data_IF_089333588683
#
_entry.id   IF_089333588683
#
_cell.length_a   1.000
_cell.length_b   1.000
_cell.length_c   1.000
_cell.angle_alpha   90.00
_cell.angle_beta   90.00
_cell.angle_gamma   90.00
#
_symmetry.space_group_name_H-M   'P 1'
#
loop_
_entity.id
_entity.type
_entity.pdbx_description
1 polymer ?
#
# COMPACT_ATOMS: atom_id res chain seq x y z
N UNK A 1 -1.71 47.00 6.86
CA UNK A 1 -0.86 46.18 7.46
C UNK A 1 -1.47 44.91 7.02
N UNK A 2 -0.03 44.36 6.11
CA UNK A 2 -0.31 42.98 5.77
C UNK A 2 -0.11 42.08 6.95
N UNK A 3 -1.25 41.01 7.17
CA UNK A 3 -1.80 40.01 8.19
C UNK A 3 -1.10 38.92 7.31
N UNK A 4 0.34 38.45 7.76
CA UNK A 4 1.07 37.44 7.37
C UNK A 4 0.28 36.23 8.14
N UNK A 5 -0.41 35.23 6.88
CA UNK A 5 -1.34 34.26 7.36
C UNK A 5 -0.03 33.36 7.42
N UNK A 6 -0.09 33.56 9.16
CA UNK A 6 0.50 31.88 9.80
C UNK A 6 0.17 30.16 8.94
N UNK A 7 0.95 30.19 8.20
CA UNK A 7 0.09 28.46 7.58
C UNK A 7 0.52 27.45 8.92
N UNK A 8 0.12 27.20 9.55
CA UNK A 8 -0.24 26.10 10.69
C UNK A 8 0.13 24.91 9.76
N UNK A 9 1.74 25.15 9.93
CA UNK A 9 2.04 23.21 9.39
C UNK A 9 1.36 22.51 10.03
N UNK A 10 0.34 21.47 10.00
CA UNK A 10 0.27 20.08 11.35
C UNK A 10 0.78 18.86 10.67
N UNK A 11 1.64 18.79 11.48
CA UNK A 11 2.55 17.60 10.78
C UNK A 11 2.60 16.57 12.06
N UNK A 12 1.90 15.51 10.97
CA UNK A 12 1.64 14.24 12.08
C UNK A 12 2.07 13.21 11.42
N UNK A 13 2.68 12.30 12.42
CA UNK A 13 2.89 11.38 12.54
C UNK A 13 2.75 10.11 12.02
N UNK A 14 2.80 9.18 11.38
CA UNK A 14 1.74 8.34 11.48
C UNK A 14 3.10 6.65 11.30
N UNK A 15 2.83 5.89 12.48
CA UNK A 15 3.41 4.21 12.52
C UNK A 15 2.84 3.62 11.97
N UNK A 16 3.48 2.31 11.47
CA UNK A 16 3.13 1.55 10.80
C UNK A 16 3.87 -0.05 11.63
N UNK A 17 3.73 -0.04 12.59
CA UNK A 17 4.31 -1.33 13.49
C UNK A 17 3.85 -2.67 12.15
N UNK A 18 5.35 -3.12 12.43
CA UNK A 18 5.35 -4.43 11.28
C UNK A 18 6.62 -5.55 12.13
N UNK A 19 6.12 -7.04 11.81
CA UNK A 19 7.21 -7.91 12.27
C UNK A 19 6.87 -7.82 14.02
N UNK A 20 5.51 -7.85 14.43
CA UNK A 20 4.87 -7.84 15.76
C UNK A 20 3.73 -8.77 15.79
N UNK A 21 4.07 -10.50 16.40
CA UNK A 21 2.76 -11.21 16.36
C UNK A 21 2.12 -10.09 17.25
N UNK A 22 0.63 -10.20 16.79
CA UNK A 22 -0.54 -9.76 17.83
C UNK A 22 -0.48 -8.50 18.34
N UNK A 23 0.47 -7.43 17.38
CA UNK A 23 0.50 -6.28 18.01
C UNK A 23 1.12 -5.01 16.96
N UNK A 24 1.05 -5.43 15.66
CA UNK A 24 0.87 -5.25 14.53
C UNK A 24 -0.33 -4.19 14.51
N UNK A 25 0.01 -2.65 14.66
CA UNK A 25 -1.04 -1.49 14.61
C UNK A 25 -0.93 -0.32 13.67
N UNK A 26 -1.61 0.63 13.33
CA UNK A 26 -1.57 1.91 13.00
C UNK A 26 -1.23 3.08 14.15
N UNK A 27 -0.58 3.61 14.31
CA UNK A 27 -0.66 5.12 15.16
C UNK A 27 -0.27 6.04 14.07
N UNK A 28 -1.52 6.92 15.00
CA UNK A 28 -1.33 8.19 14.52
C UNK A 28 -1.08 9.40 15.60
N UNK A 29 -0.15 10.34 15.98
CA UNK A 29 0.44 11.17 16.40
C UNK A 29 0.63 12.32 16.19
N UNK A 30 0.39 13.22 16.85
CA UNK A 30 0.23 14.85 16.75
C UNK A 30 1.46 15.21 17.09
N UNK A 31 2.31 16.60 16.67
CA UNK A 31 3.04 17.49 17.00
C UNK A 31 2.08 18.74 17.87
N UNK A 32 2.83 18.90 18.93
CA UNK A 32 2.32 20.25 19.61
C UNK A 32 2.70 21.62 19.05
N UNK A 33 2.13 22.68 19.49
CA UNK A 33 2.99 24.25 19.13
C UNK A 33 4.39 24.30 18.91
N UNK A 34 4.93 23.52 19.66
CA UNK A 34 6.67 23.72 20.12
C UNK A 34 7.18 22.57 18.66
N UNK A 35 6.47 21.61 18.17
CA UNK A 35 7.12 20.88 17.37
C UNK A 35 7.34 19.39 17.94
N UNK A 36 7.04 19.24 19.61
CA UNK A 36 6.90 17.86 20.26
C UNK A 36 6.31 17.15 20.12
N UNK A 37 6.41 15.81 20.22
CA UNK A 37 5.61 14.69 19.83
C UNK A 37 5.06 14.32 21.19
N UNK A 38 3.08 14.82 20.62
CA UNK A 38 1.93 14.25 21.76
C UNK A 38 1.82 12.69 21.35
N UNK A 39 2.12 12.04 23.28
CA UNK A 39 2.26 10.88 23.99
C UNK A 39 1.14 10.73 24.57
N UNK A 40 0.48 9.82 24.48
CA UNK A 40 -0.29 8.51 23.64
C UNK A 40 -0.48 8.96 22.11
N UNK A 41 -0.51 8.03 21.45
CA UNK A 41 -1.15 8.16 20.13
C UNK A 41 -2.82 9.32 20.18
N UNK A 42 -3.63 9.81 19.15
CA UNK A 42 -4.27 10.45 19.62
C UNK A 42 -5.48 9.13 18.78
N UNK A 43 -4.68 8.36 17.57
CA UNK A 43 -5.75 7.07 17.22
C UNK A 43 -5.32 6.15 17.19
N UNK A 44 -5.37 5.09 17.02
CA UNK A 44 -4.81 3.47 16.94
C UNK A 44 -5.56 2.52 16.37
N UNK A 45 -5.02 1.92 15.34
CA UNK A 45 -6.26 1.19 14.60
C UNK A 45 -5.51 -0.11 14.71
N UNK A 46 -5.82 -1.21 15.55
CA UNK A 46 -5.37 -2.06 16.11
C UNK A 46 -5.85 -3.61 15.43
N UNK A 47 -5.70 -3.47 14.17
CA UNK A 47 -5.59 -4.81 13.23
C UNK A 47 -7.38 -4.62 12.33
N UNK A 48 -7.96 -5.43 11.96
CA UNK A 48 -9.14 -5.30 11.44
C UNK A 48 -9.69 -6.47 11.67
N UNK A 49 -11.17 -5.50 11.58
CA UNK A 49 -12.26 -7.19 12.21
C UNK A 49 -12.35 -7.97 13.69
N UNK A 50 -11.21 -7.27 14.99
CA UNK A 50 -11.03 -7.99 15.95
C UNK A 50 -9.95 -8.56 15.95
N UNK A 51 -9.72 -9.02 14.67
CA UNK A 51 -8.10 -9.69 14.63
C UNK A 51 -6.99 -9.07 14.35
N UNK A 52 -5.93 -9.35 15.51
CA UNK A 52 -4.51 -8.73 15.80
C UNK A 52 -4.05 -8.75 14.64
N UNK A 53 -2.68 -8.02 14.47
CA UNK A 53 -1.99 -8.46 13.18
C UNK A 53 -0.07 -8.31 13.66
N UNK A 54 0.64 -8.91 12.50
CA UNK A 54 1.75 -9.45 12.49
C UNK A 54 2.47 -8.22 11.69
N UNK A 55 1.81 -7.18 10.42
CA UNK A 55 2.07 -6.61 9.84
C UNK A 55 0.96 -5.45 9.59
N UNK A 56 1.37 -4.31 9.38
CA UNK A 56 0.78 -3.31 8.51
C UNK A 56 2.01 -2.27 7.74
N UNK A 57 1.17 -2.07 6.68
CA UNK A 57 1.91 -1.46 5.51
C UNK A 57 0.96 -0.22 5.39
N UNK A 58 1.26 1.33 5.13
CA UNK A 58 0.71 2.49 4.89
C UNK A 58 0.96 2.76 3.53
N UNK A 59 -0.10 3.71 3.02
CA UNK A 59 -0.33 4.79 1.83
C UNK A 59 -1.11 5.82 1.81
N UNK A 60 -1.22 7.01 1.61
CA UNK A 60 -1.91 7.71 1.54
C UNK A 60 -2.11 8.71 0.19
N UNK A 61 -3.12 8.79 0.03
CA UNK A 61 -3.71 9.63 -1.15
C UNK A 61 -4.80 9.44 -1.67
N UNK A 62 -5.08 10.30 -2.49
CA UNK A 62 -7.14 9.99 -3.20
C UNK A 62 -7.32 9.38 -4.11
N UNK A 63 -7.92 8.46 -3.35
CA UNK A 63 -8.02 6.85 -4.03
C UNK A 63 -9.59 6.79 -4.59
N UNK A 64 -10.60 7.42 -3.99
CA UNK A 64 -11.62 8.00 -4.59
C UNK A 64 -11.98 8.56 -5.36
N UNK A 65 -11.00 9.46 -5.83
CA UNK A 65 -11.06 11.01 -6.78
C UNK A 65 -11.82 12.30 -6.01
N UNK A 66 -12.15 12.10 -5.03
CA UNK A 66 -12.78 12.97 -4.14
C UNK A 66 -12.19 14.39 -4.02
N UNK A 67 -10.93 14.66 -4.06
CA UNK A 67 -9.77 15.48 -3.72
C UNK A 67 -9.55 15.19 -2.47
N UNK A 68 -9.69 14.34 -1.41
CA UNK A 68 -9.49 14.10 0.31
C UNK A 68 -8.83 12.86 0.05
N UNK A 69 -7.22 12.64 0.62
CA UNK A 69 -6.82 11.77 0.44
C UNK A 69 -7.39 10.55 2.05
N UNK A 70 -7.28 9.45 1.34
CA UNK A 70 -8.00 8.35 2.50
C UNK A 70 -6.00 7.88 3.06
N UNK A 71 -6.42 6.69 3.69
CA UNK A 71 -5.35 6.48 4.40
C UNK A 71 -5.83 4.77 3.85
N UNK A 72 -4.66 4.10 3.28
CA UNK A 72 -4.59 3.13 2.94
C UNK A 72 -3.94 2.12 3.45
N UNK A 73 -4.23 1.07 4.15
CA UNK A 73 -3.58 0.11 4.76
C UNK A 73 -4.05 -1.34 4.99
N UNK A 74 -2.38 -1.75 3.87
CA UNK A 74 -2.06 -3.17 3.80
C UNK A 74 -2.02 -4.26 4.93
N UNK A 75 -2.92 -5.03 6.02
CA UNK A 75 -2.60 -5.87 7.09
C UNK A 75 -2.63 -7.23 6.37
N UNK A 76 -1.31 -8.09 7.43
CA UNK A 76 -1.11 -9.19 7.30
C UNK A 76 -1.29 -9.65 9.00
N UNK A 77 -2.31 -10.76 8.69
CA UNK A 77 -2.46 -11.61 10.57
C UNK A 77 -1.65 -11.97 10.97
N UNK A 78 -1.18 -13.04 10.57
CA UNK A 78 0.09 -14.05 10.77
C UNK A 78 1.21 -14.27 10.12
N UNK A 79 2.45 -14.06 10.62
CA UNK A 79 3.63 -14.31 9.78
C UNK A 79 3.07 -15.59 8.43
N UNK A 80 3.16 -16.43 8.90
CA UNK A 80 2.90 -17.58 8.40
C UNK A 80 1.68 -17.59 7.09
N UNK A 81 0.26 -17.00 7.37
CA UNK A 81 -0.61 -16.90 6.70
C UNK A 81 -0.34 -15.68 5.84
N UNK A 82 -0.51 -16.20 3.82
CA UNK A 82 -0.58 -15.61 2.89
C UNK A 82 -1.54 -14.82 2.74
N UNK A 83 -2.56 -14.58 3.07
CA UNK A 83 -3.72 -13.54 3.19
C UNK A 83 -3.20 -12.52 3.19
N UNK A 84 -4.17 -11.54 2.49
CA UNK A 84 -3.89 -9.96 2.37
C UNK A 84 -5.22 -9.38 2.55
N UNK A 85 -5.29 -8.11 3.59
CA UNK A 85 -6.50 -7.44 4.22
C UNK A 85 -6.22 -5.81 3.53
N UNK A 86 -6.39 -5.42 2.19
CA UNK A 86 -6.31 -4.12 1.99
C UNK A 86 -7.59 -3.15 2.68
N UNK A 87 -7.34 -1.94 3.27
CA UNK A 87 -8.77 -1.38 3.44
C UNK A 87 -8.26 0.04 3.67
N UNK A 88 -9.36 0.69 3.04
CA UNK A 88 -8.93 2.55 3.13
C UNK A 88 -10.08 3.03 4.43
N UNK A 89 -9.00 3.91 4.58
CA UNK A 89 -9.29 4.73 6.16
C UNK A 89 -10.67 6.19 5.89
N UNK A 90 -11.30 6.20 6.11
CA UNK A 90 -11.46 7.50 6.49
C UNK A 90 -10.41 8.17 8.09
N UNK A 91 -10.06 9.02 8.11
CA UNK A 91 -9.71 9.98 9.12
C UNK A 91 -9.96 11.29 9.81
N UNK A 92 -10.59 11.38 10.39
CA UNK A 92 -10.49 12.50 11.20
C UNK A 92 -10.03 12.80 12.42
N UNK A 93 -10.11 13.89 12.82
CA UNK A 93 -9.36 14.50 13.96
C UNK A 93 -9.83 13.42 15.44
N UNK A 94 -10.76 12.81 15.32
CA UNK A 94 -11.01 12.42 16.58
C UNK A 94 -11.99 11.00 16.34
N UNK A 95 -11.59 10.60 14.74
CA UNK A 95 -12.65 8.75 14.54
C UNK A 95 -11.53 8.60 13.19
N UNK A 96 -12.15 7.20 12.99
CA UNK A 96 -11.06 6.54 11.95
C UNK A 96 -12.33 5.39 11.92
N UNK A 97 -12.42 5.12 10.52
CA UNK A 97 -13.42 4.39 10.21
C UNK A 97 -12.98 3.95 8.82
N UNK A 98 -13.25 2.43 8.70
CA UNK A 98 -13.27 1.62 7.28
C UNK A 98 -13.88 2.35 6.44
N UNK A 99 -14.01 3.03 5.06
CA UNK A 99 -14.79 3.65 4.20
C UNK A 99 -14.60 2.68 3.19
N UNK A 100 -13.71 1.67 2.85
CA UNK A 100 -13.24 0.73 1.11
C UNK A 100 -12.86 -0.43 2.40
N UNK A 101 -13.19 -1.54 1.33
CA UNK A 101 -12.39 -3.03 1.39
C UNK A 101 -11.80 -3.28 -0.33
N UNK A 102 -11.07 -3.03 0.11
CA UNK A 102 -10.27 -3.45 -1.63
C UNK A 102 -9.82 -4.89 -1.52
N UNK A 103 -9.54 -5.51 -0.72
CA UNK A 103 -9.49 -6.77 -0.63
C UNK A 103 -9.40 -7.45 0.89
N UNK A 104 -9.94 -8.67 0.75
CA UNK A 104 -10.29 -9.15 2.66
C UNK A 104 -9.56 -10.73 2.30
N UNK A 105 -8.67 -10.95 3.26
CA UNK A 105 -8.20 -12.16 3.73
C UNK A 105 -7.53 -12.99 2.17
N UNK A 106 -7.54 -11.88 1.31
CA UNK A 106 -7.36 -12.56 -0.06
C UNK A 106 -5.52 -13.17 -0.74
N UNK A 107 -5.82 -14.57 -0.63
CA UNK A 107 -4.76 -15.59 -1.26
C UNK A 107 -4.18 -14.97 -2.40
N UNK A 108 -4.79 -14.13 -3.07
CA UNK A 108 -4.17 -13.78 -4.50
C UNK A 108 -2.99 -12.39 -4.09
N UNK A 109 -2.84 -12.04 -2.94
CA UNK A 109 -2.59 -11.23 -2.79
C UNK A 109 -1.18 -11.64 -1.90
N UNK A 110 -0.68 -12.79 -2.38
CA UNK A 110 0.78 -13.46 -1.69
C UNK A 110 1.59 -12.68 -1.63
N UNK A 111 2.15 -11.96 0.04
CA UNK A 111 3.06 -11.34 0.36
C UNK A 111 2.99 -9.27 0.26
N UNK A 112 1.99 -9.41 -0.22
CA UNK A 112 1.87 -8.24 -1.12
C UNK A 112 1.93 -6.42 -0.49
N UNK A 113 2.26 -6.80 0.60
CA UNK A 113 2.44 -5.55 1.74
C UNK A 113 3.46 -5.37 2.20
N UNK A 114 4.73 -5.83 1.88
CA UNK A 114 6.08 -5.48 2.48
C UNK A 114 5.96 -4.05 1.89
N UNK A 115 6.88 -3.04 2.17
CA UNK A 115 7.59 -2.33 1.93
C UNK A 115 7.59 -1.99 0.19
N UNK A 116 6.74 -0.51 0.01
CA UNK A 116 6.61 0.14 -1.03
C UNK A 116 6.26 -0.95 -2.37
N UNK A 117 4.65 -1.29 -1.70
CA UNK A 117 4.05 -2.47 -2.79
C UNK A 117 2.37 -2.20 -2.97
N UNK A 118 2.49 -0.84 -2.74
CA UNK A 118 1.53 -0.06 -2.94
C UNK A 118 1.49 1.62 -3.60
N UNK A 119 0.64 1.77 -4.52
CA UNK A 119 0.68 2.89 -5.13
C UNK A 119 -0.70 3.62 -5.92
N UNK A 120 -1.01 5.28 -5.13
CA UNK A 120 -2.25 5.21 -5.55
C UNK A 120 -1.59 6.56 -7.04
N UNK A 121 -2.24 6.64 -7.91
CA UNK A 121 -2.01 7.08 -9.07
C UNK A 121 -2.94 6.75 -9.91
N UNK A 122 -2.84 7.72 -11.25
CA UNK A 122 -3.79 7.40 -12.16
C UNK A 122 -2.84 6.59 -13.36
N UNK A 123 -2.86 5.26 -12.95
CA UNK A 123 -2.37 4.15 -13.80
C UNK A 123 -2.69 3.54 -15.02
N UNK A 124 -3.96 4.40 -15.49
CA UNK A 124 -4.55 3.87 -16.58
C UNK A 124 -4.86 4.60 -18.01
N UNK A 125 -4.70 6.59 -17.53
CA UNK A 125 -4.78 7.40 -18.18
C UNK A 125 -6.08 7.76 -18.15
N UNK A 126 -7.21 7.35 -17.50
CA UNK A 126 -8.33 7.84 -17.36
C UNK A 126 -8.42 9.50 -16.85
N UNK A 127 -7.53 10.14 -16.34
CA UNK A 127 -7.89 11.11 -15.23
C UNK A 127 -7.77 10.60 -13.69
N UNK A 128 -8.07 9.43 -13.46
CA UNK A 128 -8.57 9.35 -12.18
C UNK A 128 -7.37 8.23 -11.53
N UNK A 129 -7.35 8.61 -9.90
CA UNK A 129 -6.44 7.43 -9.32
C UNK A 129 -6.78 6.38 -9.12
N UNK A 130 -5.92 5.49 -9.20
CA UNK A 130 -6.29 4.14 -8.79
C UNK A 130 -5.32 3.61 -7.42
N UNK A 131 -5.41 2.50 -7.14
CA UNK A 131 -4.67 1.85 -5.85
C UNK A 131 -4.08 0.70 -7.22
N UNK A 132 -2.67 0.96 -6.98
CA UNK A 132 -1.80 -0.45 -7.93
C UNK A 132 -0.91 -0.88 -6.51
N UNK A 133 -1.55 -2.50 -6.50
CA UNK A 133 -0.57 -3.61 -5.82
C UNK A 133 0.08 -4.12 -6.40
N UNK A 134 1.12 -4.59 -6.25
CA UNK A 134 2.57 -5.54 -6.41
C UNK A 134 2.47 -6.84 -5.09
N UNK A 135 2.38 -7.90 -5.76
CA UNK A 135 2.86 -8.77 -4.58
C UNK A 135 4.38 -9.31 -4.70
N UNK A 136 4.82 -10.12 -3.57
CA UNK A 136 5.96 -10.80 -3.60
C UNK A 136 5.90 -11.80 -3.40
N UNK A 137 6.66 -12.87 -4.08
CA UNK A 137 6.62 -14.29 -4.30
C UNK A 137 8.01 -15.02 -4.16
N UNK A 138 8.53 -14.30 -2.38
CA UNK A 138 9.98 -15.03 -1.90
C UNK A 138 10.12 -16.78 -2.00
N UNK A 139 10.91 -17.08 -3.13
CA UNK A 139 11.03 -18.21 -2.94
C UNK A 139 11.49 -18.80 -1.74
N UNK A 140 12.62 -17.81 -0.62
CA UNK A 140 13.05 -18.72 0.54
C UNK A 140 12.93 -17.91 1.65
N UNK A 141 11.85 -17.51 1.69
CA UNK A 141 11.31 -17.35 3.33
C UNK A 141 10.87 -18.43 4.15
N UNK A 142 12.21 -18.58 5.20
CA UNK A 142 12.18 -19.74 5.86
C UNK A 142 10.73 -19.83 6.96
N UNK A 143 10.06 -18.28 7.03
CA UNK A 143 8.92 -17.98 7.81
C UNK A 143 7.94 -17.84 7.24
N UNK A 144 7.60 -18.26 6.09
CA UNK A 144 6.38 -17.61 4.79
C UNK A 144 6.04 -18.71 4.52
N UNK A 145 4.70 -19.19 3.81
CA UNK A 145 4.25 -19.91 2.85
C UNK A 145 4.17 -19.64 1.62
N UNK A 146 4.22 -18.67 0.80
CA UNK A 146 4.46 -18.14 -0.20
C UNK A 146 4.35 -19.51 -1.43
N UNK A 147 2.98 -18.95 -2.37
CA UNK A 147 2.68 -19.52 -3.55
C UNK A 147 3.53 -18.95 -4.76
N UNK A 148 4.46 -17.66 -4.66
CA UNK A 148 5.17 -17.59 -5.49
C UNK A 148 4.67 -16.17 -6.48
N UNK A 149 3.80 -15.90 -6.24
CA UNK A 149 2.84 -14.96 -7.32
C UNK A 149 3.70 -13.86 -6.95
N UNK A 150 4.25 -13.18 -8.30
CA UNK A 150 4.65 -11.85 -8.35
C UNK A 150 3.66 -11.61 -9.68
N UNK A 151 2.22 -10.88 -8.72
CA UNK A 151 1.37 -10.24 -9.59
C UNK A 151 1.12 -8.96 -9.39
N UNK A 152 0.78 -7.83 -10.44
CA UNK A 152 0.07 -6.55 -10.18
C UNK A 152 -1.17 -6.53 -10.41
N UNK A 153 -2.04 -6.16 -9.55
CA UNK A 153 -3.74 -5.85 -9.18
C UNK A 153 -3.13 -4.24 -9.55
N UNK A 154 -4.72 -3.64 -10.27
CA UNK A 154 -4.87 -2.67 -9.90
C UNK A 154 -6.79 -2.29 -9.54
N UNK A 155 -6.74 -1.65 -8.51
CA UNK A 155 -8.09 -1.17 -8.02
C UNK A 155 -8.42 -0.38 -8.17
N UNK A 156 -10.22 0.33 -9.05
CA UNK A 156 -10.40 0.88 -9.37
C UNK A 156 -11.84 1.49 -8.76
N UNK A 157 -12.38 2.69 -7.95
CA UNK A 157 -13.49 2.62 -7.18
C UNK A 157 -14.05 3.21 -8.22
N UNK A 158 -15.93 2.24 -8.80
CA UNK A 158 -16.52 2.71 -9.62
C UNK A 158 -17.41 3.89 -9.37
N UNK A 159 -18.48 4.77 -9.99
CA UNK A 159 -18.94 5.47 -9.95
C UNK A 159 -20.09 5.11 -9.09
N UNK A 160 -20.18 3.45 -8.82
CA UNK A 160 -21.70 3.64 -7.96
C UNK A 160 -20.46 2.77 -6.66
N UNK A 161 -19.35 3.26 -6.39
CA UNK A 161 -19.14 3.27 -5.30
C UNK A 161 -18.72 1.74 -5.26
N UNK A 162 -18.50 0.79 -5.91
CA UNK A 162 -18.14 -0.84 -6.34
C UNK A 162 -16.62 -0.30 -6.60
N UNK A 163 -15.93 -1.50 -5.81
CA UNK A 163 -14.53 -1.97 -6.53
C UNK A 163 -13.98 -2.74 -7.51
N UNK A 164 -13.86 -2.31 -8.32
CA UNK A 164 -13.35 -3.32 -9.59
C UNK A 164 -11.67 -3.64 -9.32
N UNK A 165 -11.26 -4.71 -9.15
CA UNK A 165 -10.14 -5.40 -9.31
C UNK A 165 -9.88 -6.09 -10.60
N UNK A 166 -8.54 -5.96 -11.16
CA UNK A 166 -7.69 -6.03 -12.56
C UNK A 166 -6.85 -6.54 -12.11
N UNK A 167 -6.51 -8.09 -12.37
CA UNK A 167 -4.93 -8.43 -12.63
C UNK A 167 -4.46 -8.42 -13.87
N UNK A 168 -3.25 -7.09 -13.81
CA UNK A 168 -2.17 -6.55 -15.02
C UNK A 168 -1.15 -7.37 -15.42
N UNK A 169 -0.82 -7.97 -14.32
CA UNK A 169 0.36 -9.11 -14.50
C UNK A 169 0.46 -9.96 -13.49
N UNK A 170 1.12 -10.86 -14.23
CA UNK A 170 1.13 -12.19 -13.25
C UNK A 170 2.74 -12.80 -14.06
N UNK A 171 3.35 -12.35 -13.32
CA UNK A 171 4.95 -12.44 -13.33
C UNK A 171 5.30 -14.41 -13.41
N UNK A 172 5.90 -14.71 -14.70
CA UNK A 172 6.10 -15.97 -14.85
C UNK A 172 7.39 -16.32 -13.70
N UNK A 173 7.11 -17.15 -12.72
CA UNK A 173 8.18 -17.57 -11.10
C UNK A 173 9.60 -17.78 -11.98
N UNK A 174 9.53 -18.36 -13.04
CA UNK A 174 11.21 -18.68 -13.88
C UNK A 174 12.29 -17.46 -13.44
N UNK A 175 11.10 -16.40 -13.76
CA UNK A 175 12.12 -15.21 -13.82
C UNK A 175 12.34 -13.97 -13.12
N UNK A 176 10.59 -13.83 -12.65
CA UNK A 176 10.59 -12.98 -11.64
C UNK A 176 9.67 -12.64 -10.92
N UNK A 177 9.62 -12.66 -8.84
CA UNK A 177 9.15 -12.94 -8.01
C UNK A 177 8.94 -11.92 -7.10
N UNK A 178 9.19 -11.03 -7.25
CA UNK A 178 9.24 -9.54 -6.38
C UNK A 178 9.04 -8.24 -7.18
N UNK A 179 8.45 -7.15 -6.72
CA UNK A 179 8.15 -6.59 -7.56
C UNK A 179 8.31 -5.10 -6.80
N UNK A 180 8.69 -3.97 -6.78
CA UNK A 180 8.79 -3.01 -5.96
C UNK A 180 7.71 -1.78 -7.48
N UNK A 181 7.09 -0.83 -6.66
CA UNK A 181 6.20 -0.68 -7.82
C UNK A 181 6.16 1.22 -7.35
N UNK A 182 6.12 1.71 -8.82
CA UNK A 182 6.21 3.19 -9.11
C UNK A 182 5.22 3.23 -10.24
N UNK A 183 4.75 4.79 -10.47
CA UNK A 183 3.57 5.32 -11.17
C UNK A 183 4.01 6.73 -12.02
N UNK A 184 4.12 6.49 -13.11
CA UNK A 184 4.46 7.70 -13.71
C UNK A 184 5.13 7.36 -14.79
N UNK A 185 4.74 9.36 -15.68
CA UNK A 185 5.42 9.21 -17.18
C UNK A 185 6.82 8.51 -16.82
N UNK A 186 7.26 7.65 -17.37
CA UNK A 186 8.65 7.06 -17.77
C UNK A 186 9.42 7.23 -18.66
N UNK A 187 8.74 7.24 -19.76
CA UNK A 187 9.22 7.59 -21.45
C UNK A 187 9.26 8.85 -21.74
N UNK A 188 8.38 9.90 -21.36
CA UNK A 188 7.97 10.95 -21.70
C UNK A 188 7.29 10.99 -22.88
N UNK A 189 6.08 10.21 -23.02
CA UNK A 189 5.08 10.45 -24.00
C UNK A 189 3.77 10.84 -23.74
N UNK A 190 3.57 11.20 -22.44
CA UNK A 190 2.20 12.04 -21.42
C UNK A 190 1.78 11.22 -21.03
N UNK A 191 1.81 9.85 -20.94
CA UNK A 191 0.80 8.77 -20.36
C UNK A 191 1.49 8.33 -19.30
N UNK A 192 1.30 7.77 -18.28
CA UNK A 192 1.81 7.22 -16.95
C UNK A 192 1.98 6.16 -17.36
N UNK A 193 3.00 5.29 -16.98
CA UNK A 193 3.51 3.77 -16.97
C UNK A 193 3.24 3.24 -15.31
N UNK A 194 2.95 1.77 -15.05
CA UNK A 194 3.22 1.44 -14.09
C UNK A 194 4.81 0.65 -14.30
N UNK A 195 5.92 1.25 -13.01
CA UNK A 195 6.79 0.59 -13.79
C UNK A 195 7.14 -0.35 -12.07
N UNK A 196 7.94 -1.57 -12.77
CA UNK A 196 7.85 -2.10 -11.80
C UNK A 196 9.33 -2.42 -11.97
N UNK A 197 10.43 -2.92 -10.56
CA UNK A 197 11.31 -3.29 -10.01
C UNK A 197 11.71 -4.54 -9.90
N UNK A 198 11.86 -5.99 -10.24
CA UNK A 198 11.79 -7.15 -10.06
C UNK A 198 12.80 -7.64 -10.04
N UNK A 199 12.68 -9.33 -10.09
CA UNK A 199 13.88 -9.64 -9.72
C UNK A 199 13.76 -11.41 -9.68
N UNK A 200 14.57 -12.32 -9.87
CA UNK A 200 14.58 -14.01 -9.10
C UNK A 200 16.00 -13.97 -8.16
N UNK A 201 16.07 -14.05 -7.03
CA UNK A 201 17.52 -14.47 -6.67
C UNK A 201 17.30 -14.59 -4.83
N UNK A 202 18.15 -15.12 -4.77
CA UNK A 202 18.56 -15.06 -3.19
C UNK A 202 19.55 -14.05 -2.93
N UNK A 203 19.07 -13.44 -1.40
CA UNK A 203 20.15 -12.27 -1.37
C UNK A 203 21.37 -12.27 -0.81
N UNK A 204 21.91 -13.89 -0.88
CA UNK A 204 23.43 -13.86 -0.70
C UNK A 204 23.75 -14.66 -1.84
N UNK A 205 23.17 -14.53 -3.05
CA UNK A 205 23.53 -14.84 -4.17
C UNK A 205 24.06 -13.84 -5.03
N UNK A 206 24.68 -13.62 -6.08
CA UNK A 206 24.57 -12.90 -7.60
C UNK A 206 23.14 -13.39 -8.23
N UNK A 207 22.05 -12.24 -8.60
CA UNK A 207 21.02 -12.50 -9.25
C UNK A 207 20.89 -11.94 -10.49
N UNK A 208 19.58 -11.61 -11.13
CA UNK A 208 19.23 -10.24 -12.14
C UNK A 208 18.09 -10.08 -11.70
N UNK A 209 18.36 -8.56 -11.66
CA UNK A 209 17.02 -7.22 -11.36
C UNK A 209 16.80 -7.09 -13.22
N UNK A 210 15.39 -6.79 -13.08
CA UNK A 210 14.78 -6.30 -13.85
C UNK A 210 13.89 -4.86 -14.14
N UNK A 211 13.75 -4.33 -14.61
CA UNK A 211 12.85 -3.40 -14.98
C UNK A 211 11.65 -3.51 -15.63
N UNK A 212 10.67 -3.26 -15.08
CA UNK A 212 9.49 -3.72 -16.34
C UNK A 212 8.62 -2.50 -16.51
N UNK A 213 8.08 -1.66 -17.53
CA UNK A 213 6.89 -0.88 -17.76
C UNK A 213 5.79 -1.58 -18.41
N UNK A 214 4.88 -1.33 -17.76
CA UNK A 214 3.66 -1.89 -18.21
C UNK A 214 2.71 -0.49 -18.70
N UNK A 215 2.30 -0.99 -20.28
CA UNK A 215 1.57 0.16 -20.41
C UNK A 215 0.47 -0.68 -20.64
N UNK A 216 -0.99 -0.01 -20.89
CA UNK A 216 -2.42 0.24 -21.43
C UNK A 216 -2.61 1.35 -22.50
N UNK A 217 -2.71 0.42 -23.24
CA UNK A 217 -3.11 0.41 -24.98
C UNK A 217 -4.40 0.76 -25.13
#
# INVERSE_FOLDING_TARGET
MNKSVVHIIIIVLIVSNSFMQDAAAVEILDFDENGELIIPPGIIIDGYDNKKCFYASIIIGDVDNDKRNEMIVGWKEKQKVNKGTILGYEVTDTNVSVKYTFAFEDEALDMSYFEKMMVIADADNDGKNDLIVSTRGDNMSENIESHHYGHVFMYSIQSDGTIKKDLLVDMNDEYAESSWIDVGDADNDGKNEIVLATGKGDRTKPGRSFVIMVEKK
#
